data_IF_051654344823
#
_entry.id   IF_051654344823
#
_cell.length_a   1.000
_cell.length_b   1.000
_cell.length_c   1.000
_cell.angle_alpha   90.00
_cell.angle_beta   90.00
_cell.angle_gamma   90.00
#
_symmetry.space_group_name_H-M   'P 1'
#
loop_
_entity.id
_entity.type
_entity.pdbx_description
1 polymer ?
#
# COMPACT_ATOMS: atom_id res chain seq x y z
N UNK A 1 -8.56 -7.83 10.65
CA UNK A 1 -7.49 -7.16 10.37
C UNK A 1 -6.59 -7.15 11.57
N UNK A 2 -6.94 -6.96 12.68
CA UNK A 2 -6.35 -6.67 14.17
C UNK A 2 -4.95 -7.11 14.30
N UNK A 3 -4.94 -8.65 13.31
CA UNK A 3 -3.13 -9.36 13.12
C UNK A 3 -1.97 -8.75 12.69
N UNK A 4 -2.57 -8.50 11.37
CA UNK A 4 -2.04 -7.77 10.48
C UNK A 4 -0.78 -6.92 11.36
N UNK A 5 -1.47 -5.66 12.08
CA UNK A 5 -0.06 -4.75 12.32
C UNK A 5 1.01 -5.63 13.33
N UNK A 6 0.28 -6.97 14.52
CA UNK A 6 1.08 -7.18 14.89
C UNK A 6 2.06 -8.38 14.24
N UNK A 7 1.89 -9.07 13.49
CA UNK A 7 2.46 -9.27 12.30
C UNK A 7 3.77 -9.00 12.15
N UNK A 8 3.36 -8.14 10.87
CA UNK A 8 4.00 -7.03 10.39
C UNK A 8 5.12 -6.57 11.40
N UNK A 9 4.98 -5.65 12.69
CA UNK A 9 5.63 -5.63 13.44
C UNK A 9 6.59 -6.04 14.14
N UNK A 10 6.10 -7.07 14.56
CA UNK A 10 7.53 -8.49 15.73
C UNK A 10 8.10 -9.26 14.08
N UNK A 11 7.80 -9.18 12.84
CA UNK A 11 8.26 -10.07 11.95
C UNK A 11 9.76 -9.35 11.49
N UNK A 12 10.48 -10.02 10.97
CA UNK A 12 11.91 -9.76 10.05
C UNK A 12 11.76 -9.07 9.55
N UNK A 13 12.65 -8.60 8.65
CA UNK A 13 12.51 -7.56 7.04
C UNK A 13 11.74 -8.60 6.16
N UNK A 14 11.94 -9.45 5.48
CA UNK A 14 12.25 -10.53 5.11
C UNK A 14 10.49 -11.26 5.21
N UNK A 15 9.99 -11.35 6.18
CA UNK A 15 8.83 -12.07 6.41
C UNK A 15 7.42 -10.61 6.64
N UNK A 16 8.40 -9.52 6.68
CA UNK A 16 7.26 -8.32 6.72
C UNK A 16 6.74 -8.21 4.87
N UNK A 17 8.38 -8.65 4.44
CA UNK A 17 8.05 -8.15 2.80
C UNK A 17 7.18 -9.52 2.29
N UNK A 18 7.55 -10.62 2.53
CA UNK A 18 6.37 -11.86 2.30
C UNK A 18 5.08 -11.51 2.78
N UNK A 19 5.25 -11.40 3.60
CA UNK A 19 3.72 -11.17 4.05
C UNK A 19 2.58 -9.81 3.02
N UNK A 20 3.52 -8.33 3.70
CA UNK A 20 2.83 -7.50 2.49
C UNK A 20 2.88 -7.99 0.97
N UNK A 21 3.73 -8.56 0.42
CA UNK A 21 3.31 -8.83 -1.13
C UNK A 21 2.82 -9.34 -1.71
N UNK A 22 2.66 -10.78 -0.73
CA UNK A 22 2.31 -12.05 -1.57
C UNK A 22 1.24 -12.41 -0.52
N UNK A 23 1.12 -12.88 0.89
CA UNK A 23 0.31 -13.68 1.97
C UNK A 23 -0.57 -12.86 2.00
N UNK A 24 -0.54 -11.61 1.80
CA UNK A 24 -2.72 -10.70 1.54
C UNK A 24 -3.23 -11.09 0.46
N UNK A 25 -2.22 -11.45 -1.09
CA UNK A 25 -2.51 -10.96 -2.27
C UNK A 25 -2.86 -12.50 -2.67
N UNK A 26 -2.79 -13.60 -1.79
CA UNK A 26 -3.66 -14.66 -2.16
C UNK A 26 -4.57 -15.14 -1.53
N UNK A 27 -5.05 -13.78 -0.40
CA UNK A 27 -6.46 -14.11 -0.42
C UNK A 27 -7.10 -13.64 -1.35
N UNK A 28 -6.96 -11.87 -2.15
CA UNK A 28 -7.30 -11.95 -2.78
C UNK A 28 -7.70 -12.81 -3.85
N UNK A 29 -6.39 -13.12 -4.82
CA UNK A 29 -6.74 -14.69 -5.58
C UNK A 29 -7.52 -15.44 -4.75
N UNK A 30 -7.70 -16.04 -4.13
CA UNK A 30 -8.32 -16.94 -3.12
C UNK A 30 -10.07 -16.57 -3.51
N UNK A 31 -10.55 -15.00 -3.17
CA UNK A 31 -11.17 -14.26 -3.95
C UNK A 31 -12.41 -14.50 -5.10
N UNK A 32 -11.31 -14.46 -5.79
CA UNK A 32 -11.31 -14.49 -6.89
C UNK A 32 -11.77 -15.82 -7.81
N UNK A 33 -11.30 -16.62 -7.43
CA UNK A 33 -11.23 -18.17 -7.64
C UNK A 33 -12.35 -18.77 -7.35
N UNK A 34 -13.07 -18.95 -6.09
CA UNK A 34 -13.58 -19.39 -5.31
C UNK A 34 -15.08 -18.77 -5.66
N UNK A 35 -15.03 -17.07 -5.70
CA UNK A 35 -16.65 -16.64 -6.24
C UNK A 35 -16.71 -17.14 -7.48
N UNK A 36 -15.87 -17.24 -8.86
CA UNK A 36 -16.66 -18.29 -9.83
C UNK A 36 -17.50 -19.75 -9.95
N UNK A 37 -17.05 -20.19 -8.70
CA UNK A 37 -17.31 -21.22 -8.40
C UNK A 37 -18.83 -21.24 -7.54
N UNK A 38 -18.77 -20.59 -6.82
CA UNK A 38 -20.10 -20.02 -6.02
C UNK A 38 -21.28 -19.34 -6.59
N UNK A 39 -21.07 -19.19 -8.07
CA UNK A 39 -21.65 -18.04 -8.59
C UNK A 39 -23.32 -19.29 -9.26
N UNK A 40 -24.52 -18.61 -9.44
CA UNK A 40 -24.68 -17.78 -8.85
C UNK A 40 -25.01 -17.52 -7.15
N UNK A 41 -24.58 -17.11 -6.49
CA UNK A 41 -24.58 -16.48 -4.82
C UNK A 41 -25.74 -15.41 -4.49
N UNK A 42 -26.11 -15.82 -3.28
CA UNK A 42 -27.31 -14.64 -3.31
C UNK A 42 -26.89 -13.36 -3.15
N UNK A 43 -27.03 -12.37 -3.76
CA UNK A 43 -26.23 -11.29 -3.66
C UNK A 43 -26.46 -10.89 -2.40
N UNK A 44 -27.44 -10.70 -1.40
CA UNK A 44 -27.68 -10.39 -0.24
C UNK A 44 -26.52 -11.08 0.82
N UNK A 45 -26.06 -12.00 0.61
CA UNK A 45 -24.90 -12.58 1.54
C UNK A 45 -23.61 -11.45 1.23
N UNK A 46 -23.54 -10.85 0.52
CA UNK A 46 -22.28 -10.11 -0.03
C UNK A 46 -22.30 -8.60 0.70
N UNK A 47 -23.09 -8.04 0.61
CA UNK A 47 -23.40 -6.49 0.95
C UNK A 47 -23.20 -6.34 2.04
N UNK A 48 -22.67 -7.25 3.77
CA UNK A 48 -22.14 -7.03 4.63
C UNK A 48 -20.86 -6.79 4.79
N UNK A 49 -19.83 -7.77 3.76
CA UNK A 49 -18.32 -7.86 3.92
C UNK A 49 -18.69 -6.42 2.73
N UNK A 50 -19.54 -5.84 1.91
CA UNK A 50 -18.58 -4.86 1.37
C UNK A 50 -18.68 -3.37 2.09
N UNK A 51 -20.08 -2.94 2.90
CA UNK A 51 -20.10 -2.20 4.02
C UNK A 51 -19.40 -2.09 4.84
N UNK A 52 -18.73 -3.52 5.99
CA UNK A 52 -17.28 -3.44 6.14
C UNK A 52 -15.97 -3.20 5.30
N UNK A 53 -16.12 -3.34 4.46
CA UNK A 53 -14.60 -3.24 3.36
C UNK A 53 -14.70 -1.27 3.06
N UNK A 54 -15.69 -1.19 2.91
CA UNK A 54 -15.92 0.69 2.26
C UNK A 54 -15.54 1.12 3.65
N UNK A 55 -16.19 0.99 4.61
CA UNK A 55 -15.86 1.51 5.98
C UNK A 55 -14.66 0.97 6.66
N UNK A 56 -14.28 -0.08 6.49
CA UNK A 56 -12.57 -0.18 6.57
C UNK A 56 -11.70 0.58 6.00
N UNK A 57 -12.01 0.74 4.59
CA UNK A 57 -10.90 1.93 3.87
C UNK A 57 -10.69 3.22 4.74
N UNK A 58 -12.10 3.75 5.04
CA UNK A 58 -12.07 5.17 6.03
C UNK A 58 -11.40 4.89 7.44
N UNK A 59 -11.82 3.93 8.03
CA UNK A 59 -11.34 3.87 9.48
C UNK A 59 -9.81 3.29 9.47
N UNK A 60 -9.52 2.53 8.31
CA UNK A 60 -8.05 1.73 8.34
C UNK A 60 -7.22 3.28 8.42
N UNK A 61 -7.54 3.93 7.39
CA UNK A 61 -7.13 5.63 6.74
C UNK A 61 -6.47 6.47 7.63
N UNK A 62 -7.56 6.38 8.49
CA UNK A 62 -7.68 7.78 9.93
C UNK A 62 -6.54 7.17 10.88
N UNK A 63 -7.00 5.87 11.38
CA UNK A 63 -5.73 5.03 12.03
C UNK A 63 -4.24 5.30 11.55
N UNK A 64 -4.35 5.46 10.57
CA UNK A 64 -2.93 5.66 9.73
C UNK A 64 -2.23 7.24 10.53
N UNK A 65 -3.01 8.16 10.26
CA UNK A 65 -3.09 9.06 10.40
C UNK A 65 -1.81 9.92 11.93
N UNK A 66 -2.77 8.92 12.73
CA UNK A 66 -2.09 8.90 14.13
C UNK A 66 -1.37 7.94 14.30
N UNK A 67 -0.59 7.15 13.63
CA UNK A 67 -0.20 5.50 14.32
C UNK A 67 1.46 6.74 14.15
N UNK A 68 1.98 6.28 15.63
CA UNK A 68 3.17 6.65 16.36
C UNK A 68 4.14 5.96 15.51
N UNK A 69 3.92 4.43 15.44
CA UNK A 69 5.35 3.64 14.51
C UNK A 69 4.73 3.22 13.41
N UNK A 70 5.96 3.49 12.00
CA UNK A 70 6.28 3.34 11.09
C UNK A 70 6.09 2.40 10.78
N UNK A 71 6.38 1.32 11.09
CA UNK A 71 5.59 -0.23 10.38
C UNK A 71 4.68 -0.59 10.72
N UNK A 72 3.86 0.04 11.60
CA UNK A 72 2.16 -0.30 12.07
C UNK A 72 1.33 0.74 10.95
N UNK A 73 1.91 1.48 10.88
CA UNK A 73 1.29 2.67 9.24
C UNK A 73 1.29 2.12 8.20
N UNK A 74 2.74 1.67 7.64
CA UNK A 74 2.89 0.86 6.85
C UNK A 74 1.35 -0.45 6.47
N UNK A 75 1.68 -0.92 7.66
CA UNK A 75 0.73 -2.21 7.99
C UNK A 75 -0.71 -1.75 8.15
N UNK A 76 -0.97 -0.40 8.58
CA UNK A 76 -2.35 -0.15 8.26
C UNK A 76 -3.11 0.25 6.93
N UNK A 77 -2.34 0.97 6.41
CA UNK A 77 -2.46 1.28 4.86
C UNK A 77 -2.16 0.22 3.70
N UNK A 78 -1.64 -1.16 4.02
CA UNK A 78 -1.69 -1.92 3.57
C UNK A 78 -3.45 -2.87 3.96
N UNK A 79 -4.07 -2.69 4.83
CA UNK A 79 -5.72 -3.12 4.84
C UNK A 79 -6.53 -1.81 4.38
N UNK A 80 -6.12 -0.72 4.17
CA UNK A 80 -6.69 0.25 3.56
C UNK A 80 -6.90 0.26 1.53
N UNK A 81 -5.94 -0.03 1.38
CA UNK A 81 -5.51 -0.73 -0.13
C UNK A 81 -6.25 -1.86 -0.71
N UNK A 82 -6.54 -2.81 0.24
CA UNK A 82 -6.76 -4.56 -0.27
C UNK A 82 -7.96 -4.17 -0.09
N UNK A 83 -8.94 -3.31 1.08
CA UNK A 83 -10.26 -2.93 1.26
C UNK A 83 -11.09 -2.67 -0.12
N UNK A 84 -9.89 -2.44 -1.03
CA UNK A 84 -10.44 -1.75 -2.31
C UNK A 84 -10.39 -3.01 -3.20
N UNK A 85 -9.64 -3.76 -2.64
CA UNK A 85 -9.49 -5.25 -3.81
C UNK A 85 -10.53 -6.14 -3.09
N UNK A 86 -10.81 -5.81 -2.04
CA UNK A 86 -11.89 -7.07 -1.66
C UNK A 86 -13.32 -6.78 -2.12
N UNK A 87 -13.12 -5.13 -2.03
CA UNK A 87 -14.55 -4.73 -2.98
C UNK A 87 -14.79 -5.15 -4.29
N UNK A 88 -13.64 -4.43 -5.15
CA UNK A 88 -13.60 -5.19 -6.42
C UNK A 88 -13.69 -6.50 -6.84
N UNK A 89 -13.32 -7.77 -6.10
CA UNK A 89 -13.26 -8.76 -6.29
C UNK A 89 -15.11 -9.50 -5.62
N UNK A 90 -15.45 -8.64 -4.93
CA UNK A 90 -16.84 -9.05 -4.72
C UNK A 90 -18.24 -8.53 -5.44
N UNK A 91 -17.96 -7.37 -6.45
CA UNK A 91 -18.34 -7.23 -7.67
C UNK A 91 -18.73 -7.50 -9.03
N UNK A 92 -17.31 -8.42 -9.08
CA UNK A 92 -16.98 -9.19 -10.07
C UNK A 92 -17.10 -8.94 -11.93
N UNK A 93 -17.07 -7.29 -12.15
CA UNK A 93 -17.03 -6.88 -13.03
C UNK A 93 -15.65 -6.93 -13.53
N UNK A 94 -15.63 -7.59 -15.22
CA UNK A 94 -14.19 -7.61 -15.75
C UNK A 94 -13.58 -6.20 -15.24
N UNK A 95 -13.89 -5.13 -15.18
CA UNK A 95 -12.84 -3.45 -14.99
C UNK A 95 -12.69 -3.80 -13.18
N UNK A 96 -13.69 -4.15 -12.66
CA UNK A 96 -13.09 -4.86 -11.09
C UNK A 96 -11.77 -5.30 -11.01
N UNK A 97 -12.53 -6.75 -11.95
CA UNK A 97 -11.20 -7.90 -11.12
C UNK A 97 -9.72 -7.33 -11.67
N UNK A 98 -9.58 -7.01 -13.32
CA UNK A 98 -8.67 -6.03 -13.80
C UNK A 98 -7.90 -5.07 -13.03
N UNK A 99 -8.62 -3.89 -12.29
CA UNK A 99 -8.09 -3.18 -11.28
C UNK A 99 -7.46 -3.75 -10.04
N UNK A 100 -8.48 -4.95 -9.51
CA UNK A 100 -7.77 -6.01 -8.58
C UNK A 100 -6.16 -6.69 -8.58
N UNK A 101 -6.34 -6.84 -9.72
CA UNK A 101 -5.20 -7.75 -9.87
C UNK A 101 -3.99 -6.77 -10.02
N UNK A 102 -4.30 -5.62 -10.57
CA UNK A 102 -3.30 -4.40 -10.89
C UNK A 102 -2.95 -3.94 -9.85
N UNK A 103 -3.68 -3.34 -8.84
CA UNK A 103 -4.00 -3.21 -7.72
C UNK A 103 -3.07 -4.25 -6.11
N UNK A 104 -3.09 -5.63 -6.41
CA UNK A 104 -2.65 -6.26 -5.90
C UNK A 104 -1.07 -6.43 -6.11
N UNK A 105 -1.04 -6.51 -7.48
CA UNK A 105 0.70 -6.46 -7.94
C UNK A 105 1.35 -5.41 -7.16
N UNK A 106 0.42 -4.31 -8.08
CA UNK A 106 1.86 -2.95 -7.83
C UNK A 106 1.77 -2.52 -6.51
N UNK A 107 0.58 -2.89 -5.35
CA UNK A 107 0.47 -2.66 -3.77
C UNK A 107 1.74 -3.56 -3.06
N UNK A 108 1.53 -4.42 -3.43
CA UNK A 108 2.82 -5.76 -3.27
C UNK A 108 4.23 -5.47 -3.48
N UNK A 109 4.62 -4.47 -4.48
CA UNK A 109 6.18 -3.79 -4.22
C UNK A 109 5.96 -2.31 -3.78
N UNK A 110 4.95 -1.73 -3.85
CA UNK A 110 4.97 -0.28 -3.01
C UNK A 110 5.21 -0.89 -1.12
N UNK A 111 4.57 -1.75 -0.78
CA UNK A 111 4.60 -2.06 0.39
C UNK A 111 5.39 -2.72 0.83
N UNK A 112 6.18 -3.56 0.52
CA UNK A 112 7.43 -4.36 0.43
C UNK A 112 8.43 -3.17 0.22
N UNK A 113 8.62 -2.49 -0.36
CA UNK A 113 9.82 -0.95 -0.34
C UNK A 113 9.46 -0.02 0.48
N UNK A 114 8.11 -0.32 1.07
CA UNK A 114 7.95 0.70 2.23
C UNK A 114 8.86 0.32 3.84
N UNK A 115 8.16 -1.36 3.67
CA UNK A 115 9.07 -2.29 4.79
C UNK A 115 9.90 -2.01 4.44
N UNK A 116 11.25 -1.81 3.76
CA UNK A 116 12.46 -1.91 3.82
C UNK A 116 13.33 -0.44 4.14
N UNK A 117 12.33 0.46 3.44
CA UNK A 117 12.76 1.94 4.27
C UNK A 117 12.54 2.14 5.52
N UNK A 118 11.32 1.42 6.26
CA UNK A 118 11.60 1.49 7.76
C UNK A 118 12.24 0.98 7.96
N UNK A 119 13.28 -0.28 7.68
CA UNK A 119 13.91 -1.23 8.61
C UNK A 119 15.35 -0.51 8.02
N UNK A 120 15.93 0.35 6.78
CA UNK A 120 16.61 1.23 6.92
C UNK A 120 16.85 2.23 7.82
N UNK A 121 15.71 2.76 8.55
CA UNK A 121 15.87 3.83 9.18
C UNK A 121 15.91 2.46 10.87
N UNK A 122 15.10 1.75 10.83
CA UNK A 122 15.19 1.09 12.04
C UNK A 122 16.89 0.04 12.41
N UNK A 123 17.36 0.02 11.35
CA UNK A 123 18.86 -0.44 11.62
C UNK A 123 19.89 0.80 12.25
N UNK A 124 19.56 1.55 11.70
CA UNK A 124 20.02 3.14 12.40
C UNK A 124 19.46 3.36 13.98
N UNK A 125 18.39 3.57 14.09
CA UNK A 125 17.55 4.37 15.28
C UNK A 125 17.09 2.90 16.17
N UNK A 126 17.49 2.16 15.97
CA UNK A 126 16.95 0.80 16.49
C UNK A 126 15.36 1.19 17.61
N UNK A 127 14.67 1.88 16.37
CA UNK A 127 13.49 2.14 16.80
C UNK A 127 12.35 2.40 15.95
N UNK A 128 11.22 2.40 16.20
CA UNK A 128 10.28 2.23 15.12
C UNK A 128 9.62 3.67 15.25
N UNK A 129 10.01 4.24 16.08
CA UNK A 129 9.12 5.71 16.56
C UNK A 129 9.17 6.57 15.31
N UNK A 130 7.98 6.84 14.38
CA UNK A 130 7.90 7.59 13.46
C UNK A 130 8.53 8.92 14.00
N UNK A 131 8.53 9.05 15.25
CA UNK A 131 8.81 10.94 15.44
C UNK A 131 10.31 10.94 16.11
N UNK A 132 11.09 9.99 16.31
CA UNK A 132 12.81 9.84 16.29
C UNK A 132 13.18 9.74 14.83
N UNK A 133 12.98 9.29 14.35
CA UNK A 133 13.24 9.01 12.45
C UNK A 133 12.87 10.69 11.51
N UNK A 134 13.50 11.72 12.47
CA UNK A 134 13.06 13.14 11.73
C UNK A 134 14.13 13.74 11.00
N UNK A 135 13.93 14.32 9.98
CA UNK A 135 14.90 15.34 9.53
C UNK A 135 16.02 14.50 8.32
N UNK A 136 15.65 13.27 8.31
CA UNK A 136 16.91 12.47 7.73
C UNK A 136 16.95 12.52 6.10
N UNK A 137 16.55 13.80 5.52
CA UNK A 137 17.17 14.15 4.48
C UNK A 137 18.25 15.24 4.42
N UNK A 138 18.56 15.61 5.68
CA UNK A 138 19.70 16.63 5.86
C UNK A 138 21.11 15.64 5.53
N UNK A 139 20.59 14.07 6.20
CA UNK A 139 21.37 13.19 6.22
C UNK A 139 22.16 12.07 4.99
N UNK A 140 20.75 11.81 4.18
CA UNK A 140 20.80 10.70 3.56
C UNK A 140 20.23 11.16 2.17
N UNK A 141 20.07 11.95 1.68
CA UNK A 141 19.64 12.93 0.25
C UNK A 141 19.31 11.86 -0.77
N UNK A 142 20.00 10.79 -1.08
CA UNK A 142 19.55 9.74 -1.79
C UNK A 142 18.90 8.78 -1.34
N UNK A 143 18.66 8.56 0.26
CA UNK A 143 17.75 7.84 0.44
C UNK A 143 16.56 8.22 0.63
N UNK A 144 16.29 9.66 0.54
CA UNK A 144 15.22 10.48 0.73
C UNK A 144 14.65 10.22 -0.94
N UNK A 145 15.36 10.74 -2.12
CA UNK A 145 14.69 10.19 -3.17
C UNK A 145 13.77 8.78 -3.14
N UNK A 146 14.47 7.45 -2.30
CA UNK A 146 13.56 6.17 -2.26
C UNK A 146 12.55 6.54 -1.52
N UNK A 147 12.35 7.49 -0.36
CA UNK A 147 11.25 7.51 0.50
C UNK A 147 9.89 8.31 -0.17
N UNK A 148 10.61 9.51 -1.22
CA UNK A 148 9.27 10.00 -2.25
C UNK A 148 9.09 9.07 -2.72
N UNK A 149 9.64 8.67 -4.22
CA UNK A 149 9.42 7.66 -4.88
C UNK A 149 8.44 6.43 -4.15
N UNK A 150 8.52 6.13 -2.85
CA UNK A 150 7.70 5.39 -2.32
C UNK A 150 6.42 5.58 -1.90
N UNK A 151 6.39 6.63 -1.68
CA UNK A 151 5.04 7.35 -1.15
C UNK A 151 4.45 7.89 -2.16
N UNK A 152 5.36 8.48 -3.45
CA UNK A 152 4.45 8.91 -4.44
C UNK A 152 3.58 7.64 -5.27
N UNK A 153 4.41 6.33 -5.07
CA UNK A 153 3.45 5.51 -5.35
C UNK A 153 2.26 4.90 -4.59
N UNK A 154 2.68 5.00 -3.18
CA UNK A 154 1.49 4.48 -2.28
C UNK A 154 0.21 5.67 -2.54
N UNK A 155 0.69 6.88 -2.59
CA UNK A 155 -0.51 7.97 -2.76
C UNK A 155 -1.39 7.55 -4.01
N UNK A 156 -0.79 6.61 -5.01
CA UNK A 156 -0.84 6.46 -6.39
C UNK A 156 -1.16 7.89 -7.54
N UNK A 157 0.43 8.45 -7.54
CA UNK A 157 0.38 9.58 -8.26
C UNK A 157 -0.02 9.12 -9.69
N UNK A 158 -0.02 9.82 -10.55
CA UNK A 158 -0.07 9.20 -12.36
C UNK A 158 1.59 9.37 -12.17
N UNK A 159 2.47 8.40 -13.74
CA UNK A 159 1.66 7.93 -14.24
C UNK A 159 2.13 6.46 -13.33
N UNK A 160 1.64 6.21 -12.11
CA UNK A 160 1.88 4.82 -11.38
C UNK A 160 0.59 3.63 -11.94
N UNK A 161 1.60 2.26 -11.48
CA UNK A 161 0.87 1.43 -11.87
C UNK A 161 -0.66 1.19 -10.29
N UNK A 162 -0.17 1.68 -9.30
CA UNK A 162 -1.34 1.79 -8.17
C UNK A 162 -2.19 2.55 -9.05
N UNK A 163 -2.35 3.85 -9.52
CA UNK A 163 -3.47 4.82 -9.50
C UNK A 163 -4.34 4.17 -10.95
N UNK A 164 -3.87 3.34 -11.77
CA UNK A 164 -4.50 2.69 -12.57
C UNK A 164 -5.25 1.58 -12.13
N UNK A 165 -5.14 0.93 -11.13
CA UNK A 165 -5.55 -0.23 -9.99
C UNK A 165 -6.68 0.57 -9.93
N UNK A 166 -6.37 1.18 -8.44
CA UNK A 166 -7.26 1.76 -8.03
C UNK A 166 -8.36 2.82 -8.60
N UNK A 167 -7.96 3.26 -10.03
CA UNK A 167 -8.99 4.31 -10.78
C UNK A 167 -10.12 3.26 -11.31
N UNK A 168 -9.48 1.61 -12.00
CA UNK A 168 -10.29 0.91 -12.18
C UNK A 168 -11.66 0.25 -11.35
N UNK A 169 -10.51 0.29 -9.97
CA UNK A 169 -11.77 -0.24 -8.80
C UNK A 169 -12.82 0.79 -8.86
N UNK A 170 -12.28 2.15 -8.83
CA UNK A 170 -13.47 3.29 -8.66
C UNK A 170 -14.75 3.42 -9.68
N UNK A 171 -13.87 3.41 -10.51
CA UNK A 171 -14.72 3.46 -11.74
C UNK A 171 -16.23 2.26 -11.78
N UNK A 172 -15.38 1.25 -11.53
CA UNK A 172 -16.65 0.17 -11.49
C UNK A 172 -17.32 0.01 -10.19
N UNK A 173 -17.07 0.38 -8.76
CA UNK A 173 -17.52 0.95 -7.95
C UNK A 173 -19.04 1.69 -8.04
N UNK A 174 -18.30 3.15 -9.11
CA UNK A 174 -18.91 3.81 -9.23
C UNK A 174 -20.63 3.22 -10.10
N UNK A 175 -20.20 2.75 -11.08
CA UNK A 175 -20.90 1.88 -11.64
C UNK A 175 -21.72 0.97 -11.00
N UNK A 176 -21.56 0.34 -10.35
CA UNK A 176 -22.11 -0.53 -9.23
C UNK A 176 -23.22 0.34 -8.24
N UNK A 177 -22.91 1.28 -7.44
CA UNK A 177 -23.82 2.40 -6.96
C UNK A 177 -22.67 3.83 -7.07
N UNK A 178 -23.79 4.81 -7.61
CA UNK A 178 -23.21 6.13 -7.36
C UNK A 178 -22.29 6.58 -5.87
N UNK A 179 -22.53 5.90 -4.51
CA UNK A 179 -22.86 6.30 -3.94
C UNK A 179 -21.18 6.31 -2.87
N UNK A 180 -20.99 5.26 -3.77
CA UNK A 180 -19.63 4.85 -3.37
C UNK A 180 -18.24 5.38 -3.70
N UNK A 181 -18.79 6.71 -4.34
CA UNK A 181 -17.46 7.57 -4.99
C UNK A 181 -17.10 8.17 -3.88
N UNK A 182 -18.35 8.87 -2.98
CA UNK A 182 -18.02 9.36 -2.14
C UNK A 182 -16.86 8.95 -0.85
N UNK A 183 -16.91 8.00 -0.95
CA UNK A 183 -16.26 6.63 0.25
C UNK A 183 -14.89 6.38 -0.10
N UNK A 184 -14.77 6.17 -1.55
CA UNK A 184 -13.74 6.05 -2.11
C UNK A 184 -13.01 7.11 -2.32
N UNK A 185 -13.37 8.92 -2.90
CA UNK A 185 -12.71 9.78 -2.65
C UNK A 185 -12.17 10.24 -1.63
N UNK A 186 -12.98 10.08 -0.32
CA UNK A 186 -12.58 10.25 0.56
C UNK A 186 -11.45 9.40 1.66
N UNK A 187 -11.54 7.50 0.88
CA UNK A 187 -10.66 6.95 0.93
C UNK A 187 -9.43 7.44 0.28
N UNK A 188 -9.16 7.89 -0.72
CA UNK A 188 -7.90 8.06 -1.98
C UNK A 188 -7.53 9.93 -0.97
N UNK A 189 -8.27 10.41 -0.70
CA UNK A 189 -7.65 11.89 0.03
C UNK A 189 -7.20 11.47 1.07
N UNK A 190 -7.34 10.31 2.26
CA UNK A 190 -6.67 10.25 3.24
C UNK A 190 -5.53 9.40 3.10
N UNK A 191 -5.34 8.50 1.96
CA UNK A 191 -4.19 7.67 1.35
C UNK A 191 -3.42 8.78 0.82
N UNK A 192 -3.69 9.49 0.37
CA UNK A 192 -2.45 10.63 0.27
C UNK A 192 -2.48 11.80 1.27
N UNK A 193 -3.14 11.87 2.19
CA UNK A 193 -2.91 12.52 3.60
C UNK A 193 -1.90 11.75 4.65
N UNK A 194 -2.19 10.79 4.53
CA UNK A 194 -1.03 9.83 5.54
C UNK A 194 0.28 9.34 4.82
N UNK A 195 0.27 9.46 3.47
CA UNK A 195 1.72 8.81 2.48
C UNK A 195 2.53 10.50 2.83
N UNK A 196 1.96 11.52 2.74
CA UNK A 196 2.30 12.23 2.66
C UNK A 196 3.09 13.06 4.34
N UNK A 197 1.88 12.54 5.27
CA UNK A 197 2.72 12.92 6.39
C UNK A 197 3.58 11.45 6.72
N UNK A 198 3.37 10.73 5.91
CA UNK A 198 4.62 9.41 6.38
C UNK A 198 6.33 10.58 6.01
N UNK A 199 5.62 10.72 4.47
CA UNK A 199 7.41 11.33 3.88
C UNK A 199 7.82 12.85 4.57
N UNK A 200 6.98 13.51 5.27
CA UNK A 200 7.43 15.04 6.06
C UNK A 200 7.70 14.69 6.96
N UNK A 201 7.30 13.60 8.27
CA UNK A 201 7.68 13.54 9.40
C UNK A 201 8.89 13.02 9.34
N UNK A 202 9.25 11.49 8.69
CA UNK A 202 10.62 10.90 8.59
C UNK A 202 11.73 11.74 7.71
N UNK A 203 11.13 12.46 6.71
CA UNK A 203 12.48 13.42 5.62
C UNK A 203 12.68 14.44 6.24
N UNK A 204 11.61 15.09 5.96
CA UNK A 204 11.87 16.61 6.48
C UNK A 204 11.77 17.02 8.10
N UNK A 205 11.95 18.45 8.64
CA UNK A 205 12.05 19.18 9.89
C UNK A 205 13.27 18.80 10.73
N UNK A 206 13.70 19.21 11.61
CA UNK A 206 14.97 19.80 12.17
C UNK A 206 15.61 18.00 12.42
N UNK A 207 16.65 17.83 12.56
CA UNK A 207 17.32 16.53 12.72
C UNK A 207 17.69 16.69 14.21
N UNK A 208 16.99 15.84 14.90
CA UNK A 208 16.92 15.31 16.34
C UNK A 208 18.43 15.33 17.01
N UNK A 209 18.85 16.24 17.93
CA UNK A 209 20.15 16.56 18.21
C UNK A 209 21.12 15.05 18.92
N UNK A 210 20.09 14.04 18.94
CA UNK A 210 20.70 12.65 19.21
C UNK A 210 21.25 11.95 18.24
N UNK A 211 20.78 12.45 17.21
CA UNK A 211 21.35 12.04 16.01
C UNK A 211 23.23 12.31 15.38
N UNK A 212 24.05 12.02 16.14
CA UNK A 212 25.69 12.67 15.54
C UNK A 212 26.49 11.64 15.01
N UNK A 213 26.34 10.50 14.61
CA UNK A 213 27.26 9.54 14.22
C UNK A 213 26.52 8.43 13.39
N UNK A 214 26.01 8.51 12.04
CA UNK A 214 25.26 7.53 11.19
C UNK A 214 25.91 7.10 10.10
N UNK A 215 26.16 5.89 10.00
CA UNK A 215 26.87 6.07 8.46
C UNK A 215 25.94 6.01 7.67
N UNK A 216 26.69 6.38 5.99
CA UNK A 216 26.21 6.72 4.94
C UNK A 216 25.16 5.43 4.48
N UNK A 217 24.31 5.77 3.62
CA UNK A 217 23.56 4.62 3.03
C UNK A 217 24.48 3.22 2.58
N UNK A 218 23.90 2.34 2.76
CA UNK A 218 25.02 1.10 2.09
C UNK A 218 24.38 1.03 0.40
N UNK A 219 25.44 0.12 0.04
CA UNK A 219 24.80 -0.08 -1.63
C UNK A 219 24.06 -1.03 -1.82
N UNK A 220 23.92 -2.03 -0.79
CA UNK A 220 23.05 -3.10 -0.97
C UNK A 220 21.65 -2.36 -0.75
N UNK A 221 21.63 -1.15 0.32
CA UNK A 221 20.08 -0.39 0.65
C UNK A 221 19.76 -0.06 -0.86
N UNK A 222 20.65 0.52 -1.49
CA UNK A 222 20.07 1.16 -2.67
C UNK A 222 19.57 0.22 -3.43
N UNK A 223 20.65 -0.91 -3.85
CA UNK A 223 20.86 -1.69 -4.92
C UNK A 223 19.07 -2.35 -4.33
N UNK A 224 18.91 -2.91 -3.24
CA UNK A 224 17.30 -3.44 -2.83
C UNK A 224 16.37 -2.43 -3.38
N UNK A 225 16.47 -0.92 -3.20
CA UNK A 225 15.48 -0.31 -3.45
C UNK A 225 15.28 0.00 -5.24
N UNK A 226 15.96 -0.14 -5.87
CA UNK A 226 16.21 -0.51 -6.97
C UNK A 226 15.55 -1.39 -7.61
N UNK A 227 15.92 -2.43 -6.92
CA UNK A 227 14.72 -3.97 -7.50
C UNK A 227 13.85 -3.70 -7.61
N UNK A 228 13.13 -2.80 -6.23
CA UNK A 228 11.96 -2.50 -6.25
C UNK A 228 11.21 -1.75 -6.94
N UNK A 229 12.09 -0.21 -7.77
CA UNK A 229 11.45 0.82 -8.59
C UNK A 229 11.47 0.36 -9.89
N UNK A 230 12.48 -0.52 -10.34
CA UNK A 230 12.89 -1.16 -11.88
C UNK A 230 11.27 -2.07 -12.47
N UNK A 231 11.05 -3.03 -11.29
CA UNK A 231 9.90 -3.41 -11.89
C UNK A 231 8.82 -2.73 -11.75
N UNK A 232 8.31 -2.35 -11.13
CA UNK A 232 7.46 -0.88 -11.11
C UNK A 232 6.95 0.23 -12.46
N UNK A 233 8.65 0.72 -12.81
CA UNK A 233 8.72 1.27 -13.96
C UNK A 233 8.39 0.55 -15.09
N UNK A 234 8.82 -0.43 -15.25
CA UNK A 234 8.63 -1.35 -16.26
C UNK A 234 7.40 -1.44 -16.96
N UNK A 235 6.64 -1.79 -15.04
CA UNK A 235 5.22 -2.36 -15.54
C UNK A 235 3.94 -0.71 -15.92
N UNK A 236 4.89 0.38 -15.57
CA UNK A 236 4.60 1.02 -16.48
C UNK A 236 4.10 1.44 -17.61
N UNK A 237 4.77 0.63 -18.25
CA UNK A 237 5.03 0.64 -19.64
C UNK A 237 4.24 -0.21 -20.36
N UNK A 238 4.17 -1.41 -20.01
CA UNK A 238 2.69 -2.83 -20.19
C UNK A 238 2.14 -2.87 -18.91
N UNK A 239 1.14 -2.14 -18.95
CA UNK A 239 0.71 -2.36 -17.55
C UNK A 239 -0.79 -3.79 -18.06
N UNK A 240 -0.74 -4.32 -19.16
CA UNK A 240 -1.50 -5.59 -19.72
C UNK A 240 -0.80 -6.65 -19.54
N UNK A 241 0.52 -7.01 -18.39
CA UNK A 241 1.08 -8.03 -18.14
C UNK A 241 0.62 -8.19 -16.74
N UNK A 242 -0.41 -7.57 -16.10
CA UNK A 242 -0.71 -7.75 -14.88
C UNK A 242 -1.77 -7.52 -14.65
N UNK A 243 -2.86 -7.31 -15.60
CA UNK A 243 -4.32 -6.44 -15.69
C UNK A 243 -5.07 -8.11 -15.66
N UNK A 244 -4.65 -9.15 -15.65
CA UNK A 244 -5.34 -10.44 -15.51
C UNK A 244 -5.94 -10.53 -16.83
N UNK A 245 -6.90 -12.21 -17.53
CA UNK A 245 -7.05 -12.64 -18.86
C UNK A 245 -8.22 -11.83 -18.81
N UNK A 246 -8.89 -10.46 -18.51
CA UNK A 246 -9.93 -9.93 -19.04
C UNK A 246 -9.56 -8.30 -19.32
N UNK A 247 -8.12 -8.38 -20.17
CA UNK A 247 -8.20 -7.19 -21.55
C UNK A 247 -8.86 -7.93 -22.41
N UNK A 248 -10.14 -7.12 -23.20
CA UNK A 248 -10.52 -7.05 -24.09
C UNK A 248 -9.41 -7.04 -25.67
#
# INVERSE_FOLDING_TARGET
HLWLPKAHVEAPIAGSMVLAAILLKMGGYGIIRMTALLNPMTQNLLYPFMIMALWGIIMTSSICMRQTDLKSMIAYSSVSHMGLVIMACLIQTPWSISGAMLLMIAHGLTSSMLFCLANTNYERTHSRTLILARGLQLMWPLMTTWWLIANMMNMALPPTTNLMGELLIISSLFNWSNLTILLTGLGTLMTAAYSLHMFLTTQRNKLPSHFTTNNPTHTREHLLMTLHVIPMLLLITKPELISGTFSC
#
